data_IF_677355261155
#
_entry.id   IF_677355261155
#
_cell.length_a   1.000
_cell.length_b   1.000
_cell.length_c   1.000
_cell.angle_alpha   90.00
_cell.angle_beta   90.00
_cell.angle_gamma   90.00
#
_symmetry.space_group_name_H-M   'P 1'
#
loop_
_entity.id
_entity.type
_entity.pdbx_description
1 polymer ?
#
# COMPACT_ATOMS: atom_id res chain seq x y z
N UNK A 1 -7.86 -6.54 4.01
CA UNK A 1 -7.30 -6.32 2.64
C UNK A 1 -7.44 -7.49 1.89
N UNK A 2 -7.69 -7.19 0.59
CA UNK A 2 -8.37 -8.43 -0.24
C UNK A 2 -7.59 -9.36 -0.95
N UNK A 3 -6.22 -9.53 -0.27
CA UNK A 3 -5.27 -11.34 0.11
C UNK A 3 -5.11 -11.33 1.60
N UNK A 4 -5.90 -11.00 2.24
CA UNK A 4 -6.16 -11.29 3.60
C UNK A 4 -6.76 -13.29 3.90
N UNK A 5 -6.13 -13.55 4.34
CA UNK A 5 -5.93 -15.48 4.64
C UNK A 5 -5.01 -15.92 3.58
N UNK A 6 -4.57 -15.40 2.35
CA UNK A 6 -3.52 -16.25 1.52
C UNK A 6 -2.68 -16.20 2.29
N UNK A 7 -1.60 -17.34 1.58
CA UNK A 7 -0.77 -17.63 1.66
C UNK A 7 0.75 -16.39 1.14
N UNK A 8 1.62 -16.12 1.31
CA UNK A 8 2.62 -14.90 0.55
C UNK A 8 2.55 -15.44 -0.75
N UNK A 9 2.58 -16.61 -1.24
CA UNK A 9 3.13 -16.42 -3.10
C UNK A 9 1.19 -16.43 -3.57
N UNK A 10 0.10 -17.42 -2.92
CA UNK A 10 -0.82 -16.57 -3.44
C UNK A 10 -1.19 -15.17 -3.50
N UNK A 11 -1.06 -15.03 -2.01
CA UNK A 11 -1.03 -13.10 -2.36
C UNK A 11 -0.40 -12.19 -3.37
N UNK A 12 0.81 -12.53 -3.92
CA UNK A 12 1.84 -11.96 -4.74
C UNK A 12 1.04 -12.46 -5.84
N UNK A 13 0.50 -13.03 -6.53
CA UNK A 13 0.13 -13.35 -7.70
C UNK A 13 -1.11 -12.96 -7.76
N UNK A 14 -1.97 -12.69 -6.75
CA UNK A 14 -3.23 -12.29 -6.78
C UNK A 14 -3.32 -10.58 -6.86
N UNK A 15 -1.86 -10.12 -6.26
CA UNK A 15 -1.33 -8.59 -6.19
C UNK A 15 -1.30 -8.52 -8.04
N UNK A 16 -0.65 -8.95 -8.38
CA UNK A 16 0.05 -8.51 -10.27
C UNK A 16 -0.74 -8.85 -10.91
N UNK A 17 -2.42 -9.94 -10.72
CA UNK A 17 -3.10 -10.07 -11.38
C UNK A 17 -3.94 -9.00 -11.42
N UNK A 18 -4.53 -8.38 -10.13
CA UNK A 18 -5.26 -7.02 -9.87
C UNK A 18 -4.27 -5.76 -10.66
N UNK A 19 -3.20 -5.75 -10.64
CA UNK A 19 -2.54 -4.45 -11.20
C UNK A 19 -2.84 -4.98 -12.55
N UNK A 20 -2.30 -5.54 -12.77
CA UNK A 20 -2.70 -6.03 -14.77
C UNK A 20 -3.73 -5.99 -15.05
N UNK A 21 -5.15 -6.23 -14.41
CA UNK A 21 -6.44 -6.39 -14.71
C UNK A 21 -6.72 -4.27 -15.19
N UNK A 22 -6.13 -4.20 -13.88
CA UNK A 22 -6.77 -2.49 -13.41
C UNK A 22 -5.85 -1.42 -14.72
N UNK A 23 -4.56 -2.17 -15.13
CA UNK A 23 -3.69 -1.01 -15.96
C UNK A 23 -4.63 -1.21 -17.41
N UNK A 24 -4.91 -2.66 -17.76
CA UNK A 24 -5.27 -3.51 -19.47
C UNK A 24 -6.96 -2.54 -19.28
N UNK A 25 -7.65 -2.69 -18.27
CA UNK A 25 -8.84 -1.90 -18.51
C UNK A 25 -9.18 -0.79 -18.11
N UNK A 26 -7.81 0.05 -17.80
CA UNK A 26 -8.07 1.59 -17.25
C UNK A 26 -8.90 1.97 -16.03
N UNK A 27 -8.58 1.13 -14.98
CA UNK A 27 -9.99 1.04 -14.19
C UNK A 27 -9.07 2.41 -12.90
N UNK A 28 -10.07 3.20 -12.23
CA UNK A 28 -10.11 3.86 -11.33
C UNK A 28 -10.16 2.57 -10.09
N UNK A 29 -9.05 2.37 -9.13
CA UNK A 29 -8.63 1.37 -8.22
C UNK A 29 -8.46 1.59 -6.82
N UNK A 30 -8.71 1.49 -5.41
CA UNK A 30 -8.38 1.92 -4.15
C UNK A 30 -8.13 0.75 -3.56
N UNK A 31 -6.94 0.38 -3.45
CA UNK A 31 -5.96 -0.42 -2.63
C UNK A 31 -6.07 -0.28 -0.95
N UNK A 32 -6.18 -0.93 -0.30
CA UNK A 32 -6.34 -1.07 1.42
C UNK A 32 -5.05 -2.05 1.58
N UNK A 33 -3.85 -1.68 2.34
CA UNK A 33 -3.57 -2.66 2.74
C UNK A 33 -2.01 -2.43 3.85
N UNK A 34 -2.25 -3.47 4.93
CA UNK A 34 -0.97 -3.41 6.31
C UNK A 34 0.06 -3.60 5.53
N UNK A 35 0.33 -4.60 4.10
CA UNK A 35 2.37 -4.57 3.68
C UNK A 35 2.53 -3.53 2.77
N UNK A 36 3.59 -2.68 3.70
CA UNK A 36 4.03 -1.76 3.01
C UNK A 36 4.83 -2.25 2.05
N UNK A 37 5.63 -3.40 1.84
CA UNK A 37 5.70 -4.04 0.27
C UNK A 37 5.17 -3.39 -0.62
N UNK A 38 3.33 -4.08 -0.40
CA UNK A 38 2.42 -4.12 -1.43
C UNK A 38 2.10 -2.88 -1.86
N UNK A 39 2.33 -1.42 -0.61
CA UNK A 39 2.07 -0.29 -0.55
C UNK A 39 3.18 0.75 -1.14
N UNK A 40 4.12 -0.15 -1.23
CA UNK A 40 5.05 0.78 -2.64
C UNK A 40 5.26 0.44 -3.69
N UNK A 41 4.86 -1.32 -3.83
CA UNK A 41 5.46 -1.54 -5.08
C UNK A 41 4.28 -0.85 -5.84
N UNK A 42 2.85 -1.04 -5.72
CA UNK A 42 1.47 -1.30 -6.32
C UNK A 42 1.11 0.32 -6.29
N UNK A 43 0.16 0.86 -7.48
CA UNK A 43 -0.74 1.61 -7.48
C UNK A 43 0.34 2.98 -7.78
N UNK A 44 -0.65 4.00 -7.92
CA UNK A 44 -0.04 5.79 -8.46
C UNK A 44 0.47 6.27 -7.32
N UNK A 45 -0.60 6.32 -6.25
CA UNK A 45 -0.12 7.60 -5.35
C UNK A 45 0.03 6.31 -3.78
N UNK A 46 0.01 7.16 -3.05
CA UNK A 46 -0.10 6.47 -1.60
C UNK A 46 -0.16 7.06 -0.58
N UNK A 47 -1.20 6.67 0.33
CA UNK A 47 -2.00 7.56 1.20
C UNK A 47 -1.99 6.98 2.60
N UNK A 48 -1.37 7.01 3.71
CA UNK A 48 -1.54 6.79 4.91
C UNK A 48 -2.67 7.53 5.92
N UNK A 49 -2.76 6.81 6.57
CA UNK A 49 -3.93 7.53 7.09
C UNK A 49 -3.77 6.74 8.73
N UNK A 50 -3.92 8.17 9.50
CA UNK A 50 -4.25 7.92 11.11
C UNK A 50 -5.44 8.87 11.51
N UNK A 51 -5.49 7.95 12.74
CA UNK A 51 -7.16 8.89 13.90
C UNK A 51 -8.40 9.69 12.94
N UNK A 52 -8.33 8.97 11.85
CA UNK A 52 -9.16 9.95 10.20
C UNK A 52 -8.43 10.92 9.86
N UNK A 53 -7.48 10.78 10.09
CA UNK A 53 -6.60 11.99 9.09
C UNK A 53 -5.49 11.46 8.35
N UNK A 54 -5.46 12.30 7.24
CA UNK A 54 -4.04 11.58 6.19
C UNK A 54 -2.61 12.12 6.67
N UNK A 55 -1.75 10.90 7.13
CA UNK A 55 -0.52 11.79 7.70
C UNK A 55 0.47 11.67 6.71
N UNK A 56 0.19 10.35 5.60
CA UNK A 56 1.21 10.77 4.83
C UNK A 56 0.52 10.74 3.14
N UNK A 57 0.79 11.48 2.01
CA UNK A 57 0.22 11.69 0.82
C UNK A 57 1.24 11.49 0.04
N UNK A 58 1.60 10.58 -1.24
CA UNK A 58 2.99 10.73 -1.85
C UNK A 58 2.10 10.69 -3.21
N UNK A 59 2.43 11.79 -4.02
CA UNK A 59 1.88 11.60 -5.28
C UNK A 59 2.87 10.39 -6.47
N UNK A 60 2.64 10.36 -7.68
CA UNK A 60 2.91 9.53 -8.63
C UNK A 60 4.37 9.76 -8.81
N UNK A 61 5.30 10.87 -8.52
CA UNK A 61 6.58 11.44 -9.02
C UNK A 61 7.44 10.86 -8.18
N UNK A 62 6.50 10.80 -6.77
CA UNK A 62 7.36 10.81 -5.46
C UNK A 62 7.26 9.53 -4.92
N UNK A 63 5.81 9.05 -5.42
CA UNK A 63 5.83 7.16 -5.60
C UNK A 63 6.94 6.19 -6.00
N UNK A 64 7.16 6.64 -6.96
CA UNK A 64 8.00 5.90 -8.26
C UNK A 64 9.80 5.61 -7.51
N UNK A 65 9.80 6.27 -6.74
CA UNK A 65 11.24 6.53 -5.66
C UNK A 65 10.98 5.66 -4.11
N UNK A 66 9.69 6.50 -4.09
CA UNK A 66 9.95 5.56 -2.64
C UNK A 66 9.80 4.64 -1.78
N UNK A 67 10.80 4.10 -0.67
CA UNK A 67 10.85 2.60 -0.51
C UNK A 67 9.96 2.44 0.56
N UNK A 68 10.06 1.08 1.19
CA UNK A 68 9.77 0.30 2.41
C UNK A 68 10.51 1.26 3.43
N UNK A 69 11.69 1.33 3.38
CA UNK A 69 12.48 1.95 4.62
C UNK A 69 11.78 3.76 4.83
N UNK A 70 11.72 4.33 3.72
CA UNK A 70 11.04 5.87 4.04
C UNK A 70 9.56 5.82 4.41
N UNK A 71 8.76 5.20 4.76
CA UNK A 71 7.48 4.91 5.29
C UNK A 71 7.61 4.51 6.75
N UNK A 72 8.32 3.33 6.94
CA UNK A 72 8.63 2.50 7.87
C UNK A 72 8.68 2.84 9.30
N UNK A 73 9.23 4.21 9.72
CA UNK A 73 9.36 5.40 10.71
C UNK A 73 8.09 5.50 11.03
N UNK A 74 7.23 6.38 10.50
CA UNK A 74 6.04 6.73 10.32
C UNK A 74 5.13 5.72 10.59
N UNK A 75 5.13 4.69 9.57
CA UNK A 75 4.32 3.46 10.15
C UNK A 75 4.25 3.04 11.67
N UNK A 76 5.36 2.40 12.13
CA UNK A 76 5.83 1.74 13.21
C UNK A 76 6.07 3.28 14.89
N UNK A 77 5.84 4.30 14.42
CA UNK A 77 5.32 5.23 15.36
C UNK A 77 4.24 5.53 15.90
N UNK A 78 2.77 5.46 14.55
CA UNK A 78 1.93 4.90 14.56
C UNK A 78 1.14 3.92 15.09
N UNK A 79 2.10 2.91 14.72
CA UNK A 79 1.68 1.23 15.90
C UNK A 79 2.15 1.19 16.73
N UNK A 80 3.23 1.77 17.21
CA UNK A 80 3.54 1.97 18.74
C UNK A 80 2.15 2.62 19.72
N UNK A 81 2.03 4.07 19.07
CA UNK A 81 0.82 4.25 19.58
C UNK A 81 -0.49 3.96 20.19
N UNK A 82 -0.82 3.17 19.24
CA UNK A 82 -1.91 2.07 19.61
C UNK A 82 -1.62 0.68 19.73
N UNK A 83 -0.44 0.42 20.77
CA UNK A 83 -0.40 -0.62 21.06
C UNK A 83 -0.17 -1.79 20.86
N UNK A 84 0.07 -1.73 19.23
CA UNK A 84 -0.06 -2.94 18.58
C UNK A 84 1.65 -3.32 18.19
#
# INVERSE_FOLDING_TARGET
EHTAALDPHTADIIMELTDKIVREKQLTAIMVTHNLRYAVEYGSRLIMMDKGHIVLDVDSEKKKNTKVEDILDLFTSISIECGN
#
